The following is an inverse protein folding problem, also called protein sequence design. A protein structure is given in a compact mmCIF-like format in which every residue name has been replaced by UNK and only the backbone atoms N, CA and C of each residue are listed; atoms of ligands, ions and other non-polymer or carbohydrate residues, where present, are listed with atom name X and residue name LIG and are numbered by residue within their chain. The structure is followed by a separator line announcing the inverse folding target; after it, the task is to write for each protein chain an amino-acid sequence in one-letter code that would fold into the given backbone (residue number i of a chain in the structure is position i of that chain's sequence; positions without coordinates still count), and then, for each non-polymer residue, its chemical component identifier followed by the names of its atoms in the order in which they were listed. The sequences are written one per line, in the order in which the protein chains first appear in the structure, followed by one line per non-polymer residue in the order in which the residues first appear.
data_IF_593413821012
#
_entry.id   IF_593413821012
#
_cell.length_a   1.000
_cell.length_b   1.000
_cell.length_c   1.000
_cell.angle_alpha   90.00
_cell.angle_beta   90.00
_cell.angle_gamma   90.00
#
_symmetry.space_group_name_H-M   'P 1'
#
loop_
_entity.id
_entity.type
_entity.pdbx_description
1 polymer ?
#
# COMPACT_ATOMS: atom_id res chain seq x y z
N UNK A 1 -22.28 -33.06 -12.10
CA UNK A 1 -22.00 -34.10 -11.48
C UNK A 1 -22.01 -33.90 -10.26
N UNK A 2 -21.26 -32.74 -9.60
CA UNK A 2 -21.45 -32.71 -7.99
C UNK A 2 -23.01 -32.41 -7.28
N UNK A 3 -23.68 -31.73 -7.99
CA UNK A 3 -25.27 -31.32 -7.47
C UNK A 3 -25.92 -32.19 -7.46
N UNK A 4 -25.90 -33.23 -8.28
CA UNK A 4 -26.73 -34.55 -8.50
C UNK A 4 -25.83 -35.40 -7.14
N UNK A 5 -24.90 -35.60 -7.47
CA UNK A 5 -24.05 -36.34 -5.95
C UNK A 5 -24.66 -36.03 -4.79
N UNK A 6 -24.83 -34.90 -4.37
CA UNK A 6 -25.71 -33.98 -3.19
C UNK A 6 -26.68 -34.48 -3.36
N UNK A 7 -27.73 -34.64 -3.91
CA UNK A 7 -29.01 -34.87 -4.02
C UNK A 7 -29.15 -36.58 -3.32
N UNK A 8 -28.06 -37.18 -4.51
CA UNK A 8 -28.35 -38.85 -4.11
C UNK A 8 -27.83 -39.18 -2.68
N UNK A 9 -27.12 -38.59 -2.02
CA UNK A 9 -26.38 -38.68 -1.23
C UNK A 9 -27.33 -38.29 0.15
N UNK A 10 -28.10 -37.36 -0.04
CA UNK A 10 -28.97 -36.82 0.86
C UNK A 10 -30.46 -37.60 1.51
N UNK A 11 -30.43 -37.93 -0.06
CA UNK A 11 -31.57 -39.04 -0.09
C UNK A 11 -31.53 -40.68 0.30
N UNK A 12 -30.16 -40.80 0.32
CA UNK A 12 -29.61 -41.85 0.91
C UNK A 12 -29.44 -42.06 2.50
N UNK A 13 -29.54 -40.84 2.99
CA UNK A 13 -29.30 -40.56 4.55
C UNK A 13 -30.18 -40.07 5.50
N UNK A 14 -31.00 -39.30 4.74
CA UNK A 14 -31.84 -37.49 5.57
C UNK A 14 -32.57 -38.65 6.71
N UNK A 15 -33.37 -39.98 6.10
CA UNK A 15 -34.37 -40.41 7.26
C UNK A 15 -36.27 -39.41 7.15
N UNK A 16 -36.48 -40.08 7.80
CA UNK A 16 -37.89 -38.83 8.45
C UNK A 16 -37.35 -37.83 8.81
N UNK A 17 -37.80 -36.40 8.31
CA UNK A 17 -37.76 -34.99 9.13
C UNK A 17 -39.04 -34.25 8.86
N UNK A 18 -39.64 -33.90 10.04
CA UNK A 18 -40.76 -33.39 9.66
C UNK A 18 -41.14 -31.65 9.97
N UNK A 19 -39.48 -31.11 9.49
CA UNK A 19 -39.24 -30.26 8.98
C UNK A 19 -38.83 -28.82 10.62
N UNK A 20 -38.64 -29.61 11.35
CA UNK A 20 -38.58 -28.97 12.62
C UNK A 20 -37.05 -28.86 12.95
N UNK A 21 -36.44 -27.23 13.67
CA UNK A 21 -34.86 -27.41 13.41
C UNK A 21 -34.62 -27.52 14.31
N UNK A 22 -33.30 -28.49 13.65
CA UNK A 22 -32.53 -29.49 14.67
C UNK A 22 -31.49 -29.15 15.35
N UNK A 23 -31.39 -27.59 15.00
CA UNK A 23 -29.69 -27.09 15.46
C UNK A 23 -30.44 -25.72 15.46
N UNK A 24 -30.13 -24.83 16.07
CA UNK A 24 -29.82 -23.08 16.51
C UNK A 24 -28.51 -22.66 15.70
N UNK A 25 -29.42 -21.99 14.30
CA UNK A 25 -28.60 -21.17 13.84
C UNK A 25 -27.40 -20.47 14.15
N UNK A 26 -26.13 -20.67 13.99
CA UNK A 26 -25.00 -19.74 14.57
C UNK A 26 -25.38 -18.08 14.70
N UNK A 27 -25.01 -17.70 15.87
CA UNK A 27 -25.16 -16.48 16.07
C UNK A 27 -24.62 -15.01 14.70
N UNK A 28 -25.68 -14.64 14.07
CA UNK A 28 -25.55 -13.78 13.47
C UNK A 28 -25.27 -12.22 13.66
N UNK A 29 -23.93 -11.81 13.75
CA UNK A 29 -23.65 -10.12 14.48
C UNK A 29 -24.94 -9.35 14.26
N UNK A 30 -25.02 -8.65 15.69
CA UNK A 30 -26.17 -7.83 15.79
C UNK A 30 -25.55 -6.61 15.56
N UNK A 31 -24.52 -6.43 14.59
CA UNK A 31 -24.16 -4.63 14.52
C UNK A 31 -23.49 -5.15 13.05
N UNK A 32 -23.94 -3.66 12.14
CA UNK A 32 -23.28 -4.14 10.73
C UNK A 32 -21.98 -3.72 10.29
N UNK A 33 -21.30 -3.65 11.25
CA UNK A 33 -19.60 -3.80 11.60
C UNK A 33 -19.27 -5.16 12.32
N UNK A 34 -19.69 -6.05 12.53
CA UNK A 34 -19.41 -7.63 12.64
C UNK A 34 -19.48 -8.53 11.15
N UNK A 35 -18.18 -8.71 10.91
CA UNK A 35 -18.18 -9.38 9.72
C UNK A 35 -17.57 -10.58 10.13
N UNK A 36 -17.81 -11.71 11.67
CA UNK A 36 -17.41 -12.90 11.75
C UNK A 36 -17.99 -14.03 11.10
N UNK A 37 -19.54 -14.10 10.82
CA UNK A 37 -19.97 -14.95 10.06
C UNK A 37 -19.63 -14.89 8.86
N UNK A 38 -18.93 -14.31 8.48
CA UNK A 38 -18.42 -14.26 7.00
C UNK A 38 -17.36 -15.16 6.79
N UNK A 39 -16.65 -16.08 5.35
CA UNK A 39 -15.77 -16.33 5.66
C UNK A 39 -14.47 -15.55 4.96
N UNK A 40 -13.37 -15.17 5.18
CA UNK A 40 -11.82 -14.60 5.05
C UNK A 40 -11.76 -13.88 3.48
N UNK A 41 -12.15 -14.44 2.49
CA UNK A 41 -12.12 -13.78 1.23
C UNK A 41 -13.80 -13.25 0.83
N UNK A 42 -14.81 -13.77 1.62
CA UNK A 42 -16.00 -12.73 1.58
C UNK A 42 -16.10 -11.86 2.64
N UNK A 43 -15.12 -11.11 3.40
CA UNK A 43 -15.30 -10.27 4.71
C UNK A 43 -13.69 -9.14 3.53
N UNK A 44 -12.97 -10.21 3.22
CA UNK A 44 -11.81 -8.83 2.34
C UNK A 44 -12.62 -8.17 0.76
N UNK A 45 -13.57 -8.92 0.07
CA UNK A 45 -14.21 -8.46 -0.63
C UNK A 45 -15.47 -7.57 0.02
N UNK A 46 -15.97 -7.38 0.86
CA UNK A 46 -17.07 -6.69 1.33
C UNK A 46 -16.22 -5.31 1.78
N UNK A 47 -15.24 -5.55 2.84
CA UNK A 47 -14.40 -4.55 3.16
C UNK A 47 -13.72 -3.48 1.47
N UNK A 48 -13.13 -3.99 1.19
CA UNK A 48 -13.38 -3.72 -0.57
C UNK A 48 -14.03 -2.87 -1.21
N UNK A 49 -15.82 -3.41 -1.19
CA UNK A 49 -16.90 -2.93 -2.13
C UNK A 49 -17.09 -1.65 -1.18
N UNK A 50 -16.97 -1.78 0.17
CA UNK A 50 -17.33 -0.20 0.93
C UNK A 50 -16.58 1.04 0.88
N UNK A 51 -14.99 0.33 1.05
CA UNK A 51 -13.65 1.29 0.85
C UNK A 51 -13.48 2.27 -0.64
N UNK A 52 -13.46 0.74 -1.43
CA UNK A 52 -12.77 1.69 -2.99
C UNK A 52 -14.28 2.93 -2.87
N UNK A 53 -15.02 2.90 -2.91
CA UNK A 53 -15.90 4.07 -3.33
C UNK A 53 -15.54 5.45 -3.14
N UNK A 54 -14.69 5.27 -1.45
CA UNK A 54 -14.59 6.57 -1.77
C UNK A 54 -13.45 7.34 -2.02
N UNK A 55 -12.41 6.46 -2.68
CA UNK A 55 -11.05 6.56 -3.45
C UNK A 55 -11.36 6.66 -4.97
N UNK A 56 -11.07 7.61 -5.27
CA UNK A 56 -10.77 7.89 -7.27
C UNK A 56 -9.90 8.44 -7.51
N UNK A 57 -9.40 7.98 -8.78
CA UNK A 57 -8.23 8.42 -9.26
C UNK A 57 -9.14 9.38 -10.76
N UNK A 58 -8.86 10.46 -10.94
CA UNK A 58 -9.27 11.09 -12.17
C UNK A 58 -7.59 11.63 -13.29
N UNK A 59 -7.94 11.56 -14.37
CA UNK A 59 -6.38 12.40 -15.21
C UNK A 59 -7.03 12.45 -16.57
N UNK A 60 -5.74 13.08 -16.93
CA UNK A 60 -5.63 13.06 -19.00
C UNK A 60 -4.10 13.71 -19.14
N UNK A 61 -3.98 13.40 -20.38
CA UNK A 61 -2.62 13.44 -20.93
C UNK A 61 -1.47 13.99 -20.05
N UNK A 62 -1.16 12.27 -19.49
CA UNK A 62 0.19 12.87 -18.60
C UNK A 62 0.14 13.54 -16.80
N UNK A 63 -1.04 13.78 -16.47
CA UNK A 63 -1.45 13.93 -15.39
C UNK A 63 -2.30 13.49 -14.54
N UNK A 64 -2.58 12.84 -13.75
CA UNK A 64 -3.80 12.51 -12.72
C UNK A 64 -3.40 12.80 -11.24
N UNK A 65 -5.23 12.67 -10.53
CA UNK A 65 -5.56 13.34 -9.45
C UNK A 65 -5.68 12.18 -8.64
N UNK A 66 -5.59 12.11 -7.47
CA UNK A 66 -6.15 11.13 -6.70
C UNK A 66 -7.18 11.87 -5.63
N UNK A 67 -8.38 11.46 -5.19
CA UNK A 67 -9.08 12.11 -4.48
C UNK A 67 -9.92 11.09 -3.57
N UNK A 68 -10.12 11.46 -2.48
CA UNK A 68 -10.97 10.87 -1.30
C UNK A 68 -11.84 12.14 -0.59
N UNK A 69 -13.02 11.03 -1.06
CA UNK A 69 -14.72 11.51 -0.72
C UNK A 69 -14.77 12.87 -1.30
N UNK A 70 -14.31 12.95 -2.43
CA UNK A 70 -14.37 14.05 -3.39
C UNK A 70 -13.31 14.85 -2.93
N UNK A 71 -12.73 14.69 -2.16
CA UNK A 71 -11.60 15.78 -1.75
C UNK A 71 -10.16 15.56 -2.66
N UNK A 72 -9.56 16.67 -3.50
CA UNK A 72 -7.61 16.30 -3.96
C UNK A 72 -7.30 15.79 -3.13
N UNK A 73 -6.47 14.99 -2.92
CA UNK A 73 -5.55 14.70 -2.29
C UNK A 73 -3.87 14.74 -2.66
N UNK A 74 -3.85 14.35 -3.92
CA UNK A 74 -2.85 14.88 -4.98
C UNK A 74 -2.99 14.79 -6.62
N UNK A 75 -2.24 15.53 -6.62
CA UNK A 75 -1.92 15.56 -8.50
C UNK A 75 -0.55 15.46 -8.67
N UNK A 76 -0.65 13.76 -10.15
CA UNK A 76 0.99 13.99 -10.10
C UNK A 76 0.87 13.62 -11.92
N UNK A 77 2.44 14.24 -11.61
CA UNK A 77 2.44 14.79 -12.92
C UNK A 77 3.50 13.90 -13.82
N UNK A 78 3.07 13.18 -14.88
CA UNK A 78 4.30 12.51 -15.96
C UNK A 78 5.40 13.37 -16.60
N UNK A 79 6.72 12.90 -15.75
CA UNK A 79 8.32 13.59 -16.02
C UNK A 79 8.31 13.60 -17.43
N UNK A 80 9.62 14.37 -18.16
CA UNK A 80 9.69 14.71 -19.20
C UNK A 80 10.74 13.92 -19.47
N UNK A 81 10.77 13.63 -21.16
CA UNK A 81 11.76 12.66 -21.60
C UNK A 81 12.96 12.98 -21.04
N UNK A 82 13.89 14.18 -20.76
CA UNK A 82 14.81 14.92 -20.09
C UNK A 82 14.65 14.33 -18.81
N UNK A 83 14.02 14.66 -17.77
CA UNK A 83 14.11 13.96 -16.41
C UNK A 83 14.49 12.57 -16.50
N UNK A 84 13.86 11.43 -16.93
CA UNK A 84 13.93 10.00 -17.68
C UNK A 84 15.68 9.91 -17.75
N UNK A 85 15.69 10.38 -19.24
CA UNK A 85 16.90 9.95 -19.50
C UNK A 85 18.44 10.51 -18.66
N UNK A 86 17.96 11.70 -17.94
CA UNK A 86 18.86 11.79 -17.01
C UNK A 86 18.85 10.62 -15.41
N UNK A 87 18.16 10.10 -15.08
CA UNK A 87 18.14 9.30 -14.42
C UNK A 87 18.65 7.46 -15.03
N UNK A 88 18.83 7.62 -16.36
CA UNK A 88 19.80 6.31 -16.89
C UNK A 88 20.83 6.24 -16.16
N UNK A 89 21.68 7.38 -15.70
CA UNK A 89 23.02 7.19 -14.97
C UNK A 89 22.98 6.24 -13.75
N UNK A 90 22.14 6.55 -12.86
CA UNK A 90 21.50 6.06 -11.48
C UNK A 90 20.40 4.59 -12.07
N UNK A 91 20.06 4.15 -13.08
CA UNK A 91 19.62 2.75 -13.32
C UNK A 91 21.31 2.32 -13.59
N UNK A 92 21.66 2.97 -14.25
CA UNK A 92 23.09 1.49 -14.37
C UNK A 92 23.51 1.68 -13.52
N UNK A 93 24.10 2.81 -13.06
CA UNK A 93 24.84 2.99 -11.29
C UNK A 93 24.08 1.84 -10.25
N UNK A 94 23.18 1.35 -10.26
CA UNK A 94 22.34 0.94 -9.42
C UNK A 94 22.50 -0.49 -9.47
N UNK A 95 22.88 -0.81 -11.38
CA UNK A 95 22.76 -2.04 -11.82
C UNK A 95 24.50 -2.95 -10.99
N UNK A 96 24.92 -2.57 -10.33
CA UNK A 96 26.32 -2.97 -9.62
C UNK A 96 25.87 -3.82 -8.44
N UNK A 97 24.24 -3.38 -7.71
CA UNK A 97 24.13 -3.77 -6.69
C UNK A 97 23.14 -5.19 -6.64
N UNK A 98 22.84 -5.50 -7.96
CA UNK A 98 21.77 -6.66 -8.09
C UNK A 98 22.97 -8.19 -7.60
N UNK A 99 23.73 -8.25 -7.33
CA UNK A 99 24.27 -9.46 -7.42
C UNK A 99 23.93 -9.66 -5.56
N UNK A 100 23.99 -8.30 -4.53
CA UNK A 100 23.65 -8.39 -3.26
C UNK A 100 22.41 -8.60 -2.86
N UNK A 101 20.87 -7.74 -4.06
CA UNK A 101 19.88 -7.41 -3.82
C UNK A 101 18.89 -8.42 -4.86
N UNK A 102 19.32 -9.87 -5.55
CA UNK A 102 18.72 -10.62 -6.37
C UNK A 102 17.54 -11.36 -5.60
N UNK A 103 18.09 -12.00 -4.59
CA UNK A 103 16.96 -12.61 -3.54
C UNK A 103 15.86 -11.84 -2.92
N UNK A 104 16.15 -10.66 -2.47
CA UNK A 104 15.07 -9.45 -1.93
C UNK A 104 14.45 -9.27 -3.16
N UNK A 105 15.18 -9.02 -4.42
CA UNK A 105 13.98 -8.71 -5.61
C UNK A 105 12.98 -9.30 -6.12
N UNK A 106 13.64 -10.86 -6.13
CA UNK A 106 12.53 -12.15 -6.43
C UNK A 106 11.66 -11.83 -5.59
N UNK A 107 11.93 -12.11 -4.64
CA UNK A 107 11.04 -12.28 -3.53
C UNK A 107 9.76 -11.51 -3.39
N UNK A 108 10.08 -10.14 -3.40
CA UNK A 108 9.21 -8.53 -3.32
C UNK A 108 8.65 -8.51 -4.80
N UNK A 109 8.64 -9.15 -5.77
CA UNK A 109 7.79 -9.61 -6.79
C UNK A 109 6.29 -10.10 -6.54
N UNK A 110 6.14 -11.08 -5.45
CA UNK A 110 4.91 -10.88 -5.30
C UNK A 110 4.60 -10.97 -3.63
N UNK A 111 5.74 -10.98 -2.91
CA UNK A 111 5.56 -11.14 -0.63
C UNK A 111 6.40 -9.61 -0.90
N UNK A 112 5.99 -8.33 -0.45
CA UNK A 112 6.08 -7.54 0.20
C UNK A 112 6.15 -7.57 1.85
N UNK A 113 4.82 -8.30 2.30
CA UNK A 113 4.43 -8.24 3.85
C UNK A 113 5.59 -9.13 4.52
N UNK A 114 6.18 -10.20 4.04
CA UNK A 114 7.53 -10.59 4.97
C UNK A 114 8.38 -10.04 5.53
N UNK A 115 8.87 -8.90 4.60
CA UNK A 115 9.53 -8.26 4.93
C UNK A 115 9.47 -7.01 5.75
N UNK A 116 7.93 -7.02 6.17
CA UNK A 116 7.29 -5.87 7.23
C UNK A 116 7.26 -7.21 8.83
N UNK A 117 7.06 -8.21 8.44
CA UNK A 117 6.51 -9.19 9.32
C UNK A 117 8.33 -9.57 10.02
N UNK A 118 9.53 -9.30 9.52
CA UNK A 118 10.62 -9.59 9.64
C UNK A 118 10.98 -8.33 10.96
N UNK A 119 9.89 -7.87 10.39
CA UNK A 119 10.80 -6.43 11.49
C UNK A 119 9.63 -5.91 12.86
N UNK A 120 8.51 -6.73 13.09
CA UNK A 120 7.73 -6.31 14.08
C UNK A 120 6.88 -7.83 14.21
N UNK A 121 7.45 -8.65 13.69
CA UNK A 121 7.19 -9.91 14.16
C UNK A 121 5.56 -10.27 14.07
N UNK A 122 5.05 -9.93 12.54
CA UNK A 122 3.78 -9.74 12.49
C UNK A 122 3.21 -11.68 11.67
N UNK A 123 2.45 -12.07 12.41
CA UNK A 123 2.14 -13.39 12.42
C UNK A 123 0.50 -13.58 12.04
N UNK A 124 0.36 -14.36 11.58
CA UNK A 124 -1.28 -14.71 11.20
C UNK A 124 -1.97 -14.86 12.76
N UNK A 125 -1.34 -15.42 13.96
CA UNK A 125 -1.76 -15.91 15.29
C UNK A 125 -1.63 -14.55 16.19
N UNK A 126 -1.23 -13.63 15.41
CA UNK A 126 -0.84 -12.53 16.88
C UNK A 126 -1.33 -11.32 16.62
N UNK A 127 -0.77 -10.95 15.10
CA UNK A 127 -1.19 -10.00 14.11
C UNK A 127 -2.58 -9.62 13.30
N UNK A 128 -3.45 -11.24 13.36
CA UNK A 128 -4.81 -11.35 12.35
C UNK A 128 -5.10 -9.83 11.49
N UNK A 129 -5.56 -8.86 12.87
CA UNK A 129 -6.42 -7.98 12.16
C UNK A 129 -5.49 -7.34 11.60
N UNK A 130 -4.07 -6.68 12.20
CA UNK A 130 -3.11 -5.66 11.37
C UNK A 130 -2.89 -5.93 10.28
N UNK A 131 -2.36 -7.61 9.73
CA UNK A 131 -2.25 -8.48 8.30
C UNK A 131 -3.34 -8.32 7.61
N UNK A 132 -5.01 -8.50 7.97
CA UNK A 132 -6.16 -7.57 7.40
C UNK A 132 -6.26 -6.40 7.20
N UNK A 133 -5.59 -5.37 7.89
CA UNK A 133 -5.57 -4.45 7.69
C UNK A 133 -4.67 -3.78 6.53
N UNK A 134 -3.38 -4.41 6.44
CA UNK A 134 -2.52 -3.98 5.67
C UNK A 134 -2.88 -4.59 4.11
N UNK A 135 -3.06 -6.00 4.68
CA UNK A 135 -3.61 -6.38 2.84
C UNK A 135 -5.00 -5.86 2.23
N UNK A 136 -5.91 -4.87 3.63
CA UNK A 136 -6.58 -4.21 2.37
C UNK A 136 -6.62 -2.57 1.97
N UNK A 137 -5.23 -2.06 2.46
CA UNK A 137 -4.49 -1.01 2.33
C UNK A 137 -3.61 -1.31 0.88
N UNK A 138 -3.39 -3.01 1.05
CA UNK A 138 -2.88 -3.33 -0.42
C UNK A 138 -3.31 -3.26 -1.83
N UNK A 139 -4.59 -3.94 -1.26
CA UNK A 139 -5.59 -3.99 -2.34
C UNK A 139 -6.27 -2.73 -2.69
N UNK A 140 -6.28 -1.92 -1.97
CA UNK A 140 -6.64 -0.26 -2.57
C UNK A 140 -5.74 0.13 -2.96
N UNK A 141 -4.44 -0.12 -2.79
CA UNK A 141 -3.25 0.79 -3.55
C UNK A 141 -3.23 0.22 -5.01
N UNK A 142 -3.27 -1.27 -5.24
CA UNK A 142 -3.43 -1.78 -6.45
C UNK A 142 -4.11 -1.04 -7.32
N UNK A 143 -6.03 -1.40 -6.60
CA UNK A 143 -6.47 -0.30 -7.87
C UNK A 143 -6.51 0.83 -8.03
N UNK A 144 -5.99 1.56 -7.42
CA UNK A 144 -5.36 2.97 -7.56
C UNK A 144 -4.19 3.54 -8.64
N UNK A 145 -3.31 2.64 -7.82
CA UNK A 145 -1.98 2.30 -9.06
C UNK A 145 -2.21 2.53 -10.42
N UNK A 146 -3.02 1.51 -10.57
CA UNK A 146 -3.11 1.35 -12.52
C UNK A 146 -3.74 2.58 -12.63
N UNK A 147 -5.28 3.11 -12.29
CA UNK A 147 -5.12 4.20 -13.14
C UNK A 147 -4.35 5.67 -13.21
N UNK A 148 -3.55 5.86 -12.26
CA UNK A 148 -2.65 6.75 -12.21
C UNK A 148 -1.70 6.61 -13.08
N UNK A 149 -1.00 5.67 -13.66
CA UNK A 149 -0.23 4.80 -14.51
C UNK A 149 -0.94 4.63 -16.04
N UNK A 150 -2.09 4.71 -15.86
CA UNK A 150 -2.52 4.32 -17.08
C UNK A 150 -2.51 5.92 -17.72
N UNK A 151 -3.15 7.54 -16.59
CA UNK A 151 -2.87 8.61 -17.18
C UNK A 151 -1.82 8.90 -17.34
N UNK A 152 -0.38 8.79 -16.76
CA UNK A 152 0.55 9.45 -16.62
C UNK A 152 1.33 9.01 -17.77
N UNK A 153 0.82 7.51 -18.15
CA UNK A 153 1.70 6.46 -19.67
C UNK A 153 3.35 7.17 -19.59
N UNK A 154 4.41 6.89 -18.54
CA UNK A 154 5.93 6.39 -19.19
C UNK A 154 6.44 5.28 -19.17
N UNK A 155 7.42 5.03 -20.28
CA UNK A 155 8.43 4.50 -20.94
C UNK A 155 9.13 4.02 -19.58
N UNK A 156 9.42 2.62 -19.54
CA UNK A 156 10.57 1.96 -19.24
C UNK A 156 12.47 2.41 -19.23
N UNK A 157 12.88 2.32 -18.11
CA UNK A 157 14.36 2.49 -18.42
C UNK A 157 15.10 1.40 -19.56
N UNK A 158 14.16 0.33 -20.14
CA UNK A 158 14.94 -0.53 -21.30
C UNK A 158 14.24 0.17 -22.25
N UNK A 159 13.16 0.93 -22.64
CA UNK A 159 12.35 1.52 -23.76
C UNK A 159 13.71 2.21 -24.04
N UNK A 160 14.60 2.89 -23.18
CA UNK A 160 15.48 4.36 -23.38
C UNK A 160 16.99 3.32 -24.36
N UNK A 161 17.17 2.69 -23.17
CA UNK A 161 18.48 1.68 -23.41
C UNK A 161 18.15 0.39 -23.43
N UNK A 162 18.22 -0.51 -24.44
CA UNK A 162 18.60 -1.99 -24.21
C UNK A 162 19.06 -2.71 -23.48
N UNK A 163 20.49 -2.10 -23.39
CA UNK A 163 21.59 -2.32 -22.28
C UNK A 163 21.74 -2.11 -20.70
N UNK A 164 20.38 -1.84 -20.84
CA UNK A 164 19.84 -1.79 -18.86
C UNK A 164 19.20 -3.28 -18.43
N UNK A 165 19.07 -4.31 -19.19
CA UNK A 165 19.01 -5.52 -19.02
C UNK A 165 18.23 -6.03 -17.77
N UNK A 166 16.78 -5.62 -18.15
CA UNK A 166 16.41 -5.43 -16.50
C UNK A 166 16.49 -6.93 -15.81
N UNK A 167 16.84 -7.44 -14.84
CA UNK A 167 16.95 -8.71 -13.81
C UNK A 167 15.48 -9.44 -13.75
N UNK A 168 14.66 -8.63 -13.86
CA UNK A 168 13.03 -9.55 -13.79
C UNK A 168 12.52 -8.95 -15.33
N UNK A 169 10.95 -9.80 -15.14
CA UNK A 169 10.28 -9.17 -16.61
C UNK A 169 9.82 -8.11 -16.52
N UNK A 170 9.71 -7.14 -17.21
CA UNK A 170 9.55 -5.63 -17.39
C UNK A 170 7.89 -6.05 -17.39
N UNK A 171 7.06 -5.26 -16.49
CA UNK A 171 5.86 -5.40 -16.61
C UNK A 171 5.58 -4.90 -17.16
N UNK A 172 3.66 -5.05 -18.63
CA UNK A 172 3.29 -4.53 -19.62
C UNK A 172 2.43 -3.75 -19.41
N UNK A 173 2.64 -2.67 -18.21
CA UNK A 173 1.91 -1.13 -17.94
C UNK A 173 3.06 -0.48 -17.76
N UNK A 174 2.72 1.04 -17.33
CA UNK A 174 3.53 1.73 -17.37
C UNK A 174 4.40 2.46 -16.22
N UNK A 175 5.30 2.58 -16.12
CA UNK A 175 6.69 2.82 -15.38
C UNK A 175 6.37 3.82 -14.34
N UNK A 176 5.39 5.19 -14.35
CA UNK A 176 5.01 5.72 -13.92
C UNK A 176 3.91 5.86 -13.16
N UNK A 177 3.60 5.94 -11.78
CA UNK A 177 4.78 6.26 -10.65
C UNK A 177 4.68 4.79 -10.55
N UNK A 178 6.14 4.26 -9.49
CA UNK A 178 6.20 3.18 -8.50
C UNK A 178 5.23 2.53 -8.90
N UNK A 179 4.23 1.59 -8.72
CA UNK A 179 3.37 0.34 -8.19
C UNK A 179 3.50 -0.12 -6.51
N UNK A 180 4.86 -0.78 -6.82
CA UNK A 180 5.46 -1.19 -5.52
C UNK A 180 5.57 -0.50 -4.29
N UNK A 181 6.67 0.89 -4.88
CA UNK A 181 6.12 2.30 -4.11
C UNK A 181 5.24 2.39 -3.37
N UNK A 182 4.11 2.69 -4.42
CA UNK A 182 2.79 3.49 -3.70
C UNK A 182 2.41 2.31 -2.24
N UNK A 183 2.48 0.76 -2.69
CA UNK A 183 2.16 0.05 -1.86
C UNK A 183 2.97 -0.17 -0.30
N UNK A 184 4.36 -0.40 -0.48
CA UNK A 184 4.59 -0.18 0.59
C UNK A 184 5.38 1.04 1.77
N UNK A 185 4.99 2.66 1.16
CA UNK A 185 4.83 3.78 1.88
C UNK A 185 3.67 3.41 2.15
N UNK A 186 2.21 3.69 1.63
CA UNK A 186 1.31 2.74 2.08
C UNK A 186 1.01 2.30 3.26
N UNK A 187 1.84 0.69 3.27
CA UNK A 187 1.88 0.01 4.37
C UNK A 187 2.90 0.19 5.38
N UNK A 188 3.88 1.08 5.13
CA UNK A 188 4.80 1.62 6.43
C UNK A 188 4.26 2.89 6.74
N UNK A 189 3.13 3.30 6.57
CA UNK A 189 2.36 4.40 6.96
C UNK A 189 1.43 3.87 7.51
N UNK A 190 0.52 3.09 7.38
CA UNK A 190 -0.49 1.96 8.01
C UNK A 190 0.07 1.32 9.59
N UNK A 191 1.25 0.49 9.17
CA UNK A 191 2.09 0.12 10.22
C UNK A 191 2.71 0.80 11.08
N UNK A 192 2.86 1.98 10.85
CA UNK A 192 3.39 3.16 11.86
C UNK A 192 2.69 3.70 12.42
N UNK A 193 1.10 4.12 12.76
CA UNK A 193 0.21 4.32 12.73
C UNK A 193 -0.75 3.05 13.40
N UNK A 194 -0.57 2.01 13.49
CA UNK A 194 -0.73 0.78 14.37
C UNK A 194 -0.19 0.85 15.29
N UNK A 195 1.01 0.80 14.88
CA UNK A 195 2.47 0.33 15.91
C UNK A 195 2.58 1.48 16.97
N UNK A 196 2.55 3.15 16.41
CA UNK A 196 3.45 3.60 17.43
C UNK A 196 2.33 4.76 17.33
N UNK A 197 1.30 5.26 16.57
CA UNK A 197 0.40 6.28 16.12
C UNK A 197 0.52 7.55 15.43
N UNK A 198 2.36 7.04 15.14
CA UNK A 198 2.89 7.97 14.41
C UNK A 198 2.78 8.08 12.77
N UNK A 199 2.47 9.19 12.91
CA UNK A 199 2.33 9.81 11.05
C UNK A 199 3.86 9.88 10.39
N UNK A 200 3.78 9.32 8.68
CA UNK A 200 4.90 9.16 8.31
C UNK A 200 6.04 10.04 8.39
N UNK A 201 5.52 11.54 8.77
CA UNK A 201 6.45 12.20 8.42
C UNK A 201 7.02 12.79 10.20
N UNK A 202 6.52 12.35 11.42
CA UNK A 202 7.36 12.15 12.66
C UNK A 202 8.26 10.48 12.51
N UNK A 203 7.37 9.39 12.20
CA UNK A 203 8.04 8.53 12.11
C UNK A 203 9.46 8.54 11.30
N UNK A 204 9.72 9.04 10.52
CA UNK A 204 10.78 9.55 9.76
C UNK A 204 11.80 10.34 10.44
N UNK A 205 11.30 11.16 11.24
CA UNK A 205 12.20 12.34 12.58
C UNK A 205 12.42 11.29 13.83
N UNK A 206 11.78 11.46 14.30
CA UNK A 206 11.54 11.24 15.64
C UNK A 206 12.42 10.25 16.54
N UNK A 207 13.29 10.11 17.31
CA UNK A 207 14.63 9.55 17.80
C UNK A 207 14.64 8.70 18.65
N UNK A 208 13.25 8.95 19.41
CA UNK A 208 12.70 7.90 20.27
C UNK A 208 12.76 6.39 20.13
N UNK A 209 12.83 5.84 20.48
CA UNK A 209 12.35 4.55 20.37
C UNK A 209 11.45 3.64 19.66
N UNK A 210 10.44 4.52 19.84
CA UNK A 210 8.93 4.63 19.38
C UNK A 210 9.29 5.22 17.74
N UNK A 211 9.81 6.10 17.78
CA UNK A 211 9.93 6.81 16.26
C UNK A 211 10.94 6.04 15.54
N UNK A 212 12.05 5.11 16.25
CA UNK A 212 13.32 4.43 15.39
C UNK A 212 12.19 3.18 14.96
N UNK A 213 11.29 2.24 15.37
CA UNK A 213 10.92 1.53 15.48
C UNK A 213 9.93 1.83 14.44
N UNK A 214 9.14 3.01 14.27
CA UNK A 214 8.05 3.44 13.10
C UNK A 214 9.13 3.36 11.74
N UNK A 215 10.56 4.01 11.93
CA UNK A 215 11.71 4.79 11.08
C UNK A 215 11.86 3.41 10.51
N UNK A 216 11.76 2.03 11.13
CA UNK A 216 12.31 0.66 10.21
C UNK A 216 11.06 0.81 9.29
N UNK A 217 9.86 0.54 9.07
CA UNK A 217 9.25 0.08 8.40
C UNK A 217 9.72 1.85 7.13
N UNK A 218 9.67 2.53 7.16
CA UNK A 218 9.99 3.52 6.27
C UNK A 218 10.95 2.96 5.60
N UNK A 219 12.33 2.67 6.17
CA UNK A 219 13.55 2.17 5.48
C UNK A 219 13.56 1.06 4.61
N UNK A 220 12.59 0.37 5.03
CA UNK A 220 12.20 -1.33 4.46
C UNK A 220 11.60 -1.06 2.89
N UNK A 221 10.16 0.02 2.99
CA UNK A 221 10.08 0.46 2.20
C UNK A 221 10.20 1.30 0.91
N UNK A 222 11.59 2.47 1.19
CA UNK A 222 12.84 2.67 0.82
C UNK A 222 13.51 1.77 0.10
N UNK A 223 13.98 0.64 1.01
CA UNK A 223 14.87 -0.64 0.24
C UNK A 223 14.15 -1.43 -1.11
N UNK A 224 13.06 -1.37 -0.49
CA UNK A 224 11.88 -2.48 -1.63
C UNK A 224 11.69 -1.12 -3.16
N UNK A 225 11.23 0.13 -2.75
CA UNK A 225 11.28 0.78 -3.53
C UNK A 225 12.55 1.08 -4.29
N UNK A 226 13.58 1.56 -3.99
CA UNK A 226 14.95 1.18 -4.86
C UNK A 226 15.71 -0.43 -5.36
N UNK A 227 15.12 -1.45 -5.04
CA UNK A 227 15.25 -2.76 -5.52
C UNK A 227 14.84 -2.86 -6.78
N UNK A 228 13.57 -1.84 -7.11
CA UNK A 228 13.16 -1.37 -8.48
C UNK A 228 13.67 -0.57 -9.42
N UNK A 229 14.61 0.07 -9.09
CA UNK A 229 15.64 0.94 -10.16
C UNK A 229 16.97 -0.19 -9.70
N UNK A 230 17.48 -0.94 -8.88
CA UNK A 230 18.17 -2.09 -9.01
C UNK A 230 17.88 -3.11 -9.99
N UNK A 231 16.77 -3.26 -9.85
CA UNK A 231 16.16 -4.46 -10.93
C UNK A 231 16.19 -3.60 -12.47
N UNK A 232 15.98 -2.65 -12.50
CA UNK A 232 16.36 -2.06 -14.24
C UNK A 232 15.04 -2.20 -14.60
N UNK A 233 13.83 -2.45 -13.76
CA UNK A 233 12.08 -1.91 -13.91
C UNK A 233 11.45 -0.57 -14.31
N UNK A 234 12.43 0.68 -12.75
CA UNK A 234 11.86 1.59 -12.67
C UNK A 234 12.88 2.55 -12.92
N UNK A 235 12.80 3.81 -12.79
CA UNK A 235 13.61 5.52 -12.62
C UNK A 235 13.30 5.55 -10.61
N UNK A 236 14.56 6.12 -10.40
CA UNK A 236 14.42 6.59 -9.35
C UNK A 236 13.27 7.92 -8.93
N UNK A 237 12.80 8.93 -10.12
CA UNK A 237 11.60 9.14 -10.17
C UNK A 237 10.29 9.18 -9.96
N UNK A 238 10.57 7.67 -10.43
CA UNK A 238 9.19 6.59 -10.33
C UNK A 238 8.60 6.46 -9.10
N UNK A 239 9.58 5.74 -8.04
CA UNK A 239 9.82 5.36 -6.56
C UNK A 239 9.95 6.78 -6.25
N UNK A 240 10.30 7.94 -5.97
CA UNK A 240 10.26 8.86 -5.86
C UNK A 240 8.37 9.58 -5.58
N UNK A 241 7.90 9.86 -6.79
CA UNK A 241 6.33 9.94 -6.79
C UNK A 241 5.61 8.67 -6.27
N UNK A 242 5.86 7.37 -5.85
CA UNK A 242 5.07 6.35 -5.40
C UNK A 242 4.83 6.71 -3.93
N UNK A 243 6.50 6.83 -4.04
CA UNK A 243 6.50 7.31 -2.13
C UNK A 243 5.93 8.00 -1.42
N UNK A 244 6.11 9.29 -2.24
CA UNK A 244 4.81 10.76 -1.46
C UNK A 244 3.52 10.11 -1.79
N UNK A 245 3.19 9.35 -2.70
CA UNK A 245 1.47 9.10 -2.99
C UNK A 245 1.37 7.82 -2.03
N UNK A 246 2.48 6.98 -2.02
CA UNK A 246 1.48 6.06 -1.13
C UNK A 246 1.79 6.79 0.35
N UNK A 247 2.56 7.46 0.87
CA UNK A 247 2.44 7.98 2.29
C UNK A 247 1.18 9.28 2.32
N UNK A 248 0.69 9.66 1.64
CA UNK A 248 -0.73 10.51 1.02
C UNK A 248 -1.58 9.47 1.39
N UNK A 249 -1.79 8.27 0.66
CA UNK A 249 -2.66 7.25 0.66
C UNK A 249 -2.85 6.24 2.35
N UNK A 250 -1.87 6.37 2.21
CA UNK A 250 -1.74 5.56 3.83
C UNK A 250 -2.25 6.60 4.59
N UNK A 251 -1.85 7.94 4.74
CA UNK A 251 -2.56 8.78 5.90
C UNK A 251 -4.30 8.51 5.50
N UNK A 252 -4.48 8.92 4.06
CA UNK A 252 -5.81 8.87 3.89
C UNK A 252 -6.45 7.15 4.06
N UNK A 253 -6.25 6.57 4.05
CA UNK A 253 -6.79 4.97 4.68
C UNK A 253 -6.63 5.26 5.97
N UNK A 254 -5.95 5.91 7.55
CA UNK A 254 -5.93 6.45 8.48
C UNK A 254 -7.10 7.38 9.07
N UNK A 255 -7.58 8.68 8.18
CA UNK A 255 -8.41 9.25 8.22
C UNK A 255 -9.27 8.97 8.38
N UNK A 256 -9.95 7.83 6.79
CA UNK A 256 -10.89 7.00 6.74
C UNK A 256 -11.34 6.22 7.73
N UNK A 257 -10.73 5.16 8.19
CA UNK A 257 -10.46 4.39 9.60
C UNK A 257 -11.21 5.22 10.74
N UNK A 258 -10.22 6.34 11.19
CA UNK A 258 -10.73 7.12 12.01
C UNK A 258 -11.79 8.39 12.29
N UNK A 259 -12.30 8.42 11.23
CA UNK A 259 -12.97 9.56 11.06
C UNK A 259 -12.42 10.99 11.17
N UNK A 260 -11.40 11.73 10.95
CA UNK A 260 -10.80 12.61 10.90
C UNK A 260 -11.04 13.24 10.01
N UNK A 261 -11.44 14.73 10.13
CA UNK A 261 -11.37 15.47 8.57
C UNK A 261 -10.47 16.09 9.06
N UNK A 262 -9.56 16.42 9.28
CA UNK A 262 -8.31 17.10 8.84
C UNK A 262 -7.17 17.16 7.73
N UNK A 263 -8.43 17.43 6.52
CA UNK A 263 -7.63 16.84 5.42
C UNK A 263 -6.09 18.05 5.26
N UNK A 264 -5.21 17.34 4.38
CA UNK A 264 -4.11 18.46 4.07
C UNK A 264 -4.76 19.25 2.65
N UNK A 265 -4.22 20.10 2.51
CA UNK A 265 -4.25 20.71 0.93
C UNK A 265 -3.63 20.09 -0.02
N UNK A 266 -4.05 19.93 -1.34
CA UNK A 266 -3.29 19.17 -2.34
C UNK A 266 -2.13 19.36 -2.62
N UNK A 267 -1.39 18.02 -2.80
CA UNK A 267 0.32 18.19 -2.57
C UNK A 267 0.55 17.64 -4.46
N UNK A 268 1.16 18.77 -4.77
CA UNK A 268 1.70 18.48 -6.34
C UNK A 268 2.98 17.74 -6.54
N UNK A 269 2.99 16.92 -7.31
CA UNK A 269 3.99 15.80 -7.40
C UNK A 269 4.05 15.57 -8.73
N UNK A 270 5.83 16.39 -8.95
CA UNK A 270 6.02 16.69 -10.27
C UNK A 270 7.92 16.79 -10.00
N UNK A 271 8.53 16.21 -11.24
CA UNK A 271 9.87 16.51 -11.10
C UNK A 271 11.04 16.67 -12.57
N UNK A 272 11.70 17.82 -12.10
CA UNK A 272 12.41 18.48 -13.37
C UNK A 272 13.63 18.29 -13.31
N UNK A 273 14.41 18.72 -14.73
CA UNK A 273 15.45 18.08 -14.52
C UNK A 273 16.60 19.09 -13.91
N UNK A 274 17.29 18.29 -13.27
CA UNK A 274 18.59 18.96 -12.55
C UNK A 274 19.61 19.77 -13.37
N UNK A 275 20.30 20.74 -12.56
CA UNK A 275 21.02 21.39 -13.43
C UNK A 275 22.15 20.66 -14.02
N UNK A 276 23.55 21.80 -14.96
CA UNK A 276 24.41 20.94 -14.70
C UNK A 276 25.27 20.66 -14.21
N UNK A 277 25.92 19.68 -13.93
CA UNK A 277 26.75 19.62 -12.59
C UNK A 277 25.80 19.08 -11.67
N UNK A 278 24.89 19.03 -11.19
CA UNK A 278 23.83 18.91 -10.15
C UNK A 278 23.70 17.09 -10.61
N UNK A 279 23.90 16.61 -8.96
CA UNK A 279 23.30 14.81 -9.09
C UNK A 279 21.79 14.74 -9.80
N UNK A 280 21.76 13.69 -10.71
CA UNK A 280 20.43 13.25 -10.61
C UNK A 280 19.88 12.96 -9.07
N UNK A 281 18.52 13.51 -9.06
CA UNK A 281 17.58 12.74 -8.41
C UNK A 281 17.69 11.34 -8.07
N UNK A 282 17.87 11.40 -6.37
CA UNK A 282 17.47 10.08 -5.98
C UNK A 282 16.87 9.75 -4.77
N UNK A 283 15.75 9.32 -4.70
CA UNK A 283 14.61 9.34 -3.18
C UNK A 283 15.65 9.01 -2.39
N UNK A 284 15.22 10.18 -1.39
CA UNK A 284 15.97 9.73 0.23
C UNK A 284 14.76 10.01 1.04
N UNK A 285 14.89 9.31 2.65
CA UNK A 285 13.49 9.61 3.37
C UNK A 285 13.75 11.27 3.45
N UNK A 286 15.03 11.99 3.64
CA UNK A 286 15.20 13.28 4.26
C UNK A 286 14.44 14.11 2.78
N UNK A 287 14.35 13.56 1.23
CA UNK A 287 14.12 14.17 0.51
C UNK A 287 11.84 14.17 0.88
N UNK A 288 11.81 13.04 0.65
CA UNK A 288 10.57 12.67 1.18
C UNK A 288 9.72 12.95 2.37
N UNK A 289 10.32 13.22 3.58
CA UNK A 289 9.57 14.29 4.71
C UNK A 289 9.28 15.18 4.49
N UNK A 290 10.34 16.17 3.71
CA UNK A 290 10.17 17.20 3.56
C UNK A 290 9.24 17.30 2.28
N UNK A 291 8.62 16.37 1.53
CA UNK A 291 7.49 16.76 0.98
C UNK A 291 5.76 16.77 1.39
N UNK A 292 5.94 15.56 2.46
CA UNK A 292 4.83 15.20 3.03
C UNK A 292 4.49 16.62 3.73
N UNK A 293 2.80 16.72 3.85
CA UNK A 293 2.56 17.91 5.00
C UNK A 293 2.68 17.29 5.97
N UNK A 294 2.33 18.06 6.94
CA UNK A 294 2.42 17.56 8.43
C UNK A 294 1.05 16.39 8.52
N UNK A 295 1.63 15.47 9.41
CA UNK A 295 0.76 14.22 10.34
C UNK A 295 -0.99 14.20 11.03
N UNK A 296 -1.78 13.80 10.62
CA UNK A 296 -2.97 13.73 11.06
C UNK A 296 -2.86 13.94 12.73
N UNK A 297 -3.84 14.69 12.92
CA UNK A 297 -3.64 14.29 14.40
C UNK A 297 -4.29 12.67 15.27
N UNK A 298 -3.67 12.09 16.08
CA UNK A 298 -4.04 11.05 16.62
C UNK A 298 -5.30 10.93 16.98
N UNK A 299 -6.26 10.02 15.83
CA UNK A 299 -7.49 9.41 16.38
C UNK A 299 -7.23 7.86 16.77
N UNK A 300 -8.52 7.20 17.39
CA UNK A 300 -9.23 6.03 17.41
C UNK A 300 -10.06 6.32 16.38
N UNK A 301 -9.87 4.49 15.86
CA UNK A 301 -10.76 3.43 14.81
C UNK A 301 -12.21 3.81 15.19
N UNK A 302 -13.44 4.31 14.31
CA UNK A 302 -14.39 4.91 14.18
C UNK A 302 -15.29 3.63 14.51
N UNK A 303 -16.00 3.15 15.78
CA UNK A 303 -16.31 1.96 15.99
C UNK A 303 -17.79 1.88 14.94
N UNK A 304 -18.05 2.88 14.52
CA UNK A 304 -19.69 2.78 13.93
C UNK A 304 -19.36 1.95 12.21
N UNK A 305 -18.05 2.12 11.83
CA UNK A 305 -17.62 1.85 10.45
C UNK A 305 -16.77 -0.10 10.65
N UNK A 306 -17.03 -0.26 9.76
CA UNK A 306 -16.37 -1.88 9.53
C UNK A 306 -14.38 -1.59 9.55
N UNK A 307 -14.33 -0.34 8.42
CA UNK A 307 -12.97 0.05 8.41
C UNK A 307 -12.19 0.47 9.96
N UNK A 308 -13.23 1.20 11.11
CA UNK A 308 -12.55 1.86 12.14
C UNK A 308 -12.97 0.16 12.69
N UNK A 309 -13.69 -0.10 12.83
CA UNK A 309 -13.92 -1.66 14.03
C UNK A 309 -12.62 -1.98 13.71
N UNK A 310 -12.70 -2.76 12.45
CA UNK A 310 -10.88 -3.16 12.18
C UNK A 310 -9.76 -2.55 12.27
N UNK A 311 -9.68 -1.20 12.02
CA UNK A 311 -8.43 -0.36 12.37
C UNK A 311 -8.28 -0.59 13.96
N UNK A 312 -9.10 -0.13 15.02
CA UNK A 312 -9.28 -0.34 16.30
C UNK A 312 -8.66 -1.29 16.71
N UNK A 313 -9.40 -2.96 16.59
CA UNK A 313 -8.87 -4.01 16.53
C UNK A 313 -7.48 -4.44 16.57
N UNK A 314 -6.96 -3.78 15.09
CA UNK A 314 -5.57 -3.97 14.86
C UNK A 314 -4.91 -3.10 15.76
N UNK A 315 -4.84 -1.93 16.50
CA UNK A 315 -4.42 -0.92 17.53
C UNK A 315 -4.19 -1.59 18.52
N UNK A 316 -5.52 -2.61 18.91
CA UNK A 316 -5.09 -3.54 20.14
C UNK A 316 -4.14 -4.41 20.17
N UNK A 317 -3.77 -4.62 18.54
CA UNK A 317 -2.82 -5.99 19.24
C UNK A 317 -1.18 -5.37 19.38
N UNK A 318 -1.04 -4.19 19.68
CA UNK A 318 0.27 -3.15 20.05
C UNK A 318 0.76 -2.74 21.01
N UNK A 319 -1.14 -2.59 21.79
CA UNK A 319 -1.03 -2.10 23.17
C UNK A 319 0.64 -2.04 24.09
N UNK A 320 0.71 -3.79 24.49
CA UNK A 320 1.23 -4.40 25.38
C UNK A 320 2.89 -3.99 25.06
N UNK A 321 3.34 -3.09 24.02
CA UNK A 321 4.53 -2.62 23.53
C UNK A 321 4.79 -0.91 23.49
N UNK A 322 3.60 -0.49 23.64
CA UNK A 322 3.51 1.13 24.00
C UNK A 322 3.56 1.63 25.47
N UNK A 323 4.00 0.50 26.83
CA UNK A 323 4.21 1.11 28.24
C UNK A 323 5.70 0.21 28.24
#
# INVERSE_FOLDING_TARGET
MLSWSLVTTHDGIVGYWDGEPLRVPPRMGTSDEDLSYLSKPVRSLLIDAMLHPAFRVTGSDGQATASVEGRPLFTIERPSRAVFRQQLKMVRAYADLRADRVNEILMQTGDLFSFFGAQCYLSAERNAKTLAMLYTCQRLMVTLEMPLKHFCRAPRPVDYATHIQPMIQTPDHSSYPSGHAIEVFAAATVLARLTTGLGPKAAMTETTARGRRAGMAFRLAHRIATNRSIAGVHFPVDSGAGAVAGCLLGEAVYRVATGLDDWPDEVSIGFETQGDGEPPYDLTLNWLRNRLPDDADAGAGDPETILGTLWAEAALEWRELTE
#
